data_IF_854284847776
#
_entry.id   IF_854284847776
#
_cell.length_a   1.000
_cell.length_b   1.000
_cell.length_c   1.000
_cell.angle_alpha   90.00
_cell.angle_beta   90.00
_cell.angle_gamma   90.00
#
_symmetry.space_group_name_H-M   'P 1'
#
loop_
_entity.id
_entity.type
_entity.pdbx_description
1 polymer ?
#
# COMPACT_ATOMS: atom_id res chain seq x y z
N UNK A 1 98.21 -0.23 25.05
CA UNK A 1 96.82 0.45 25.57
C UNK A 1 96.17 1.45 24.26
N UNK A 2 95.26 0.62 23.81
CA UNK A 2 94.60 1.67 22.47
C UNK A 2 93.21 0.45 22.55
N UNK A 3 91.87 0.80 22.58
CA UNK A 3 90.66 0.25 22.52
C UNK A 3 90.60 0.30 20.94
N UNK A 4 89.65 -0.55 20.88
CA UNK A 4 89.05 -0.81 19.46
C UNK A 4 87.48 -1.30 19.43
N UNK A 5 87.18 0.34 19.58
CA UNK A 5 85.35 0.15 20.33
C UNK A 5 84.36 0.05 18.62
N UNK A 6 84.57 -1.30 18.49
CA UNK A 6 83.71 -1.45 16.91
C UNK A 6 82.64 -2.82 16.88
N UNK A 7 82.91 -3.59 17.51
CA UNK A 7 82.25 -4.93 17.90
C UNK A 7 80.67 -4.98 18.44
N UNK A 8 80.68 -4.14 19.68
CA UNK A 8 79.36 -3.61 20.41
C UNK A 8 78.73 -3.15 20.11
N UNK A 9 78.72 -2.38 19.05
CA UNK A 9 77.62 -1.43 18.20
C UNK A 9 76.84 -1.71 17.26
N UNK A 10 77.09 -3.08 17.04
CA UNK A 10 76.15 -4.16 15.95
C UNK A 10 74.49 -4.97 16.75
N UNK A 11 75.55 -5.35 18.37
CA UNK A 11 74.28 -5.92 19.01
C UNK A 11 73.80 -5.11 19.82
N UNK A 12 73.74 -4.09 20.33
CA UNK A 12 73.17 -2.96 20.51
C UNK A 12 71.79 -2.18 19.74
N UNK A 13 72.44 -1.94 18.26
CA UNK A 13 71.48 -1.75 17.93
C UNK A 13 70.49 -3.15 17.40
N UNK A 14 71.06 -4.42 17.25
CA UNK A 14 70.07 -5.61 16.97
C UNK A 14 68.85 -5.79 17.56
N UNK A 15 69.48 -5.35 19.56
CA UNK A 15 68.49 -5.23 20.36
C UNK A 15 67.07 -4.03 19.80
N UNK A 16 67.97 -2.69 20.01
CA UNK A 16 67.02 -1.60 20.08
C UNK A 16 65.98 -1.60 18.69
N UNK A 17 66.64 -2.14 17.35
CA UNK A 17 65.84 -2.55 16.38
C UNK A 17 64.53 -3.90 16.58
N UNK A 18 64.65 -4.30 17.89
CA UNK A 18 63.42 -5.22 18.18
C UNK A 18 62.20 -4.62 17.57
N UNK A 19 60.98 -5.01 16.90
CA UNK A 19 60.18 -4.50 16.19
C UNK A 19 58.72 -4.06 17.45
N UNK A 20 58.65 -2.75 17.99
CA UNK A 20 57.70 -2.33 18.42
C UNK A 20 56.45 -3.03 18.20
N UNK A 21 56.20 -3.85 19.10
CA UNK A 21 54.80 -4.59 19.33
C UNK A 21 53.83 -4.62 18.46
N UNK A 22 53.87 -4.60 17.25
CA UNK A 22 52.41 -4.67 16.33
C UNK A 22 51.53 -5.70 16.94
N UNK A 23 50.03 -4.96 17.12
CA UNK A 23 49.00 -5.93 17.32
C UNK A 23 48.85 -7.17 17.20
N UNK A 24 49.04 -8.53 17.43
CA UNK A 24 49.19 -9.41 16.93
C UNK A 24 48.08 -9.78 16.20
N UNK A 25 47.80 -9.06 15.07
CA UNK A 25 46.52 -9.87 14.19
C UNK A 25 45.40 -8.59 13.54
N UNK A 26 45.61 -8.26 11.97
CA UNK A 26 44.62 -7.78 11.56
C UNK A 26 43.33 -7.67 11.91
N UNK A 27 43.04 -6.15 11.69
CA UNK A 27 41.45 -5.90 12.29
C UNK A 27 40.44 -7.21 11.36
N UNK A 28 39.46 -7.32 11.73
CA UNK A 28 38.20 -8.44 11.45
C UNK A 28 37.09 -7.21 10.58
N UNK A 29 37.17 -6.72 9.76
CA UNK A 29 35.92 -6.47 8.81
C UNK A 29 34.64 -7.75 8.34
N UNK A 30 33.74 -7.37 7.93
CA UNK A 30 32.12 -8.35 8.01
C UNK A 30 32.48 -9.23 6.91
N UNK A 31 33.54 -9.24 6.11
CA UNK A 31 34.22 -10.46 5.40
C UNK A 31 35.39 -11.22 5.33
N UNK A 32 35.92 -10.76 6.41
CA UNK A 32 37.64 -10.83 6.64
C UNK A 32 38.44 -10.06 6.87
N UNK A 33 39.98 -10.14 7.02
CA UNK A 33 40.90 -9.54 7.34
C UNK A 33 40.68 -7.85 6.21
N UNK A 34 40.73 -6.91 7.16
CA UNK A 34 41.37 -5.39 6.47
C UNK A 34 42.27 -6.06 5.25
N UNK A 35 41.84 -5.44 3.94
CA UNK A 35 42.73 -5.56 2.86
C UNK A 35 43.44 -4.88 2.82
N UNK A 36 43.55 -3.04 3.77
CA UNK A 36 44.49 -2.17 3.55
C UNK A 36 45.09 -2.26 4.31
N UNK A 37 44.89 -2.82 6.10
CA UNK A 37 46.35 -3.51 6.77
C UNK A 37 46.95 -4.64 6.64
N UNK A 38 46.30 -5.47 5.66
CA UNK A 38 47.28 -6.13 5.29
C UNK A 38 48.09 -6.11 3.91
N UNK A 39 47.74 -5.29 2.95
CA UNK A 39 48.48 -4.88 1.94
C UNK A 39 49.34 -3.79 2.62
N UNK A 40 49.09 -3.08 3.40
CA UNK A 40 50.30 -1.86 4.06
C UNK A 40 51.48 -3.13 4.94
N UNK A 41 50.89 -4.23 5.67
CA UNK A 41 52.03 -5.17 6.14
C UNK A 41 52.68 -5.45 5.16
N UNK A 42 52.26 -6.45 3.93
CA UNK A 42 53.09 -6.95 2.86
C UNK A 42 53.56 -6.21 2.19
N UNK A 43 53.33 -4.70 1.82
CA UNK A 43 54.52 -4.05 1.39
C UNK A 43 55.57 -3.42 2.01
N UNK A 44 54.85 -3.24 3.76
CA UNK A 44 56.52 -3.40 4.21
C UNK A 44 57.33 -4.70 4.70
N UNK A 45 56.69 -5.99 4.96
CA UNK A 45 57.18 -7.14 4.65
C UNK A 45 58.69 -7.10 3.64
N UNK A 46 58.04 -6.52 2.12
CA UNK A 46 58.59 -6.87 1.29
C UNK A 46 59.34 -5.89 1.17
N UNK A 47 59.17 -4.88 1.28
CA UNK A 47 60.82 -3.64 2.03
C UNK A 47 61.44 -4.38 2.52
N UNK A 48 61.25 -5.09 3.74
CA UNK A 48 62.16 -5.58 4.89
C UNK A 48 63.07 -6.31 4.03
N UNK A 49 62.49 -7.52 3.08
CA UNK A 49 62.41 -8.19 2.49
C UNK A 49 63.74 -8.12 1.36
N UNK A 50 63.43 -6.64 0.48
CA UNK A 50 64.63 -6.37 -0.29
C UNK A 50 65.51 -5.66 0.44
N UNK A 51 65.41 -5.24 1.18
CA UNK A 51 66.32 -4.80 2.25
C UNK A 51 67.63 -5.52 2.84
N UNK A 52 67.03 -6.74 3.71
CA UNK A 52 67.84 -7.63 3.79
C UNK A 52 68.49 -8.49 2.43
N UNK A 53 68.24 -8.14 1.52
CA UNK A 53 68.85 -9.10 0.05
C UNK A 53 70.15 -7.97 -0.51
N UNK A 54 69.79 -6.54 0.04
CA UNK A 54 70.84 -5.92 -0.34
C UNK A 54 71.90 -5.74 0.92
N UNK A 55 71.56 -6.07 2.16
CA UNK A 55 72.29 -6.34 3.29
C UNK A 55 73.21 -7.46 2.82
N UNK A 56 72.96 -8.51 2.63
CA UNK A 56 73.24 -9.78 2.03
C UNK A 56 74.03 -9.80 1.02
N UNK A 57 73.79 -8.99 0.35
CA UNK A 57 74.68 -8.67 -1.19
C UNK A 57 75.89 -8.14 -0.79
N UNK A 58 75.43 -6.82 0.11
CA UNK A 58 76.66 -6.20 0.56
C UNK A 58 77.65 -6.94 1.42
N UNK A 59 77.22 -8.06 2.10
CA UNK A 59 78.12 -8.51 2.91
C UNK A 59 78.65 -9.58 2.29
N UNK A 60 78.15 -9.97 1.25
CA UNK A 60 79.02 -11.09 0.10
C UNK A 60 80.12 -10.74 -0.59
N UNK A 61 79.92 -9.02 -0.80
CA UNK A 61 80.79 -8.59 -1.11
C UNK A 61 82.15 -8.29 -0.75
N UNK A 62 81.55 -8.05 0.52
CA UNK A 62 82.69 -7.61 1.68
C UNK A 62 83.66 -9.17 1.47
N UNK A 63 82.63 -10.09 1.97
CA UNK A 63 83.40 -11.15 1.75
C UNK A 63 84.35 -11.68 1.33
N UNK A 64 83.89 -11.84 -0.73
CA UNK A 64 84.70 -11.75 -1.29
C UNK A 64 86.03 -10.64 -1.46
N UNK A 65 85.54 -9.62 -0.96
CA UNK A 65 87.25 -8.76 -1.20
C UNK A 65 87.99 -9.10 0.09
N UNK A 66 87.68 -9.49 1.19
CA UNK A 66 88.29 -10.09 2.39
C UNK A 66 89.40 -11.66 1.93
N UNK A 67 88.69 -11.84 1.21
CA UNK A 67 88.83 -13.61 0.69
C UNK A 67 90.02 -13.16 -0.66
N UNK A 68 90.07 -12.40 -1.39
CA UNK A 68 90.69 -11.73 -2.52
C UNK A 68 92.41 -11.14 -1.68
N UNK A 69 92.07 -10.41 -0.94
CA UNK A 69 93.36 -10.30 0.26
C UNK A 69 94.15 -11.07 0.44
N UNK A 70 93.63 -11.93 1.64
CA UNK A 70 94.09 -13.09 2.37
C UNK A 70 94.74 -13.72 1.06
N UNK A 71 94.39 -14.28 0.00
CA UNK A 71 94.76 -14.40 -1.05
C UNK A 71 95.44 -13.71 -1.98
N UNK A 72 95.58 -12.55 -1.86
CA UNK A 72 96.90 -11.88 -2.31
C UNK A 72 98.07 -11.76 -1.23
N UNK A 73 97.97 -11.86 0.45
CA UNK A 73 98.81 -11.49 0.99
C UNK A 73 99.38 -13.59 0.85
N UNK A 74 99.27 -14.75 0.91
CA UNK A 74 99.42 -15.81 0.75
C UNK A 74 100.38 -15.59 -0.37
N UNK A 75 100.49 -15.23 -1.51
CA UNK A 75 100.79 -14.90 -2.93
C UNK A 75 101.88 -14.63 -2.52
N UNK A 76 102.26 -13.31 -2.05
CA UNK A 76 103.30 -12.55 -1.80
C UNK A 76 104.50 -13.28 -0.84
N UNK A 77 103.48 -13.82 0.31
CA UNK A 77 104.41 -14.72 1.58
C UNK A 77 105.00 -15.88 0.75
N UNK A 78 104.26 -16.52 -0.25
CA UNK A 78 105.28 -17.73 -1.00
C UNK A 78 106.15 -16.80 -1.70
N UNK A 79 105.69 -16.46 -2.65
CA UNK A 79 107.28 -15.47 -3.39
C UNK A 79 108.27 -15.08 -2.69
N UNK A 80 108.15 -14.46 -1.58
CA UNK A 80 109.43 -14.04 -0.94
C UNK A 80 109.74 -15.41 -0.04
N UNK A 81 109.37 -16.44 -0.05
CA UNK A 81 110.11 -17.69 0.50
C UNK A 81 110.38 -18.77 -0.38
N UNK A 82 110.13 -18.40 -2.03
CA UNK A 82 110.77 -19.09 -3.01
C UNK A 82 111.82 -18.29 -2.88
N UNK A 83 112.14 -16.69 -3.32
CA UNK A 83 112.79 -15.98 -3.41
C UNK A 83 114.31 -16.72 -2.33
N UNK A 84 114.11 -16.76 -1.04
CA UNK A 84 114.75 -17.54 0.10
C UNK A 84 115.15 -18.47 -0.32
N UNK A 85 114.50 -19.35 -0.54
CA UNK A 85 114.76 -20.74 -0.42
C UNK A 85 116.01 -20.85 -1.96
N UNK A 86 115.71 -19.95 -2.82
CA UNK A 86 116.91 -20.06 -4.69
C UNK A 86 118.08 -19.14 -3.59
N UNK A 87 118.04 -18.30 -3.11
CA UNK A 87 119.29 -18.13 -2.45
C UNK A 87 119.74 -18.67 -1.59
N UNK A 88 119.21 -19.66 -0.81
CA UNK A 88 120.15 -20.17 0.10
C UNK A 88 120.22 -21.73 -0.61
N UNK A 89 119.94 -22.08 -2.17
CA UNK A 89 120.20 -22.71 -2.67
C UNK A 89 121.93 -22.39 -3.25
N UNK A 90 121.73 -21.00 -4.29
CA UNK A 90 122.98 -20.51 -4.40
C UNK A 90 123.97 -20.52 -3.52
N UNK A 91 123.95 -20.18 -2.11
CA UNK A 91 124.88 -19.82 -1.19
C UNK A 91 125.29 -21.47 -1.01
N UNK A 92 124.95 -22.59 -0.98
CA UNK A 92 124.90 -23.95 -1.02
C UNK A 92 126.16 -24.39 -1.64
N UNK A 93 125.55 -24.13 -3.48
CA UNK A 93 126.54 -24.91 -4.24
C UNK A 93 127.72 -23.23 -4.56
N UNK A 94 127.95 -22.10 -3.71
CA UNK A 94 128.72 -21.31 -3.78
C UNK A 94 130.25 -22.01 -2.72
N UNK A 95 128.98 -22.57 -1.85
CA UNK A 95 130.17 -23.10 -0.58
C UNK A 95 130.98 -24.89 -1.22
N UNK A 96 129.67 -25.48 -2.00
CA UNK A 96 130.32 -26.83 -2.65
C UNK A 96 131.95 -26.42 -3.66
N UNK A 97 131.54 -25.46 -4.30
CA UNK A 97 132.32 -24.71 -5.54
C UNK A 97 133.35 -25.01 -4.35
N UNK A 98 133.37 -23.58 -3.88
CA UNK A 98 134.90 -23.36 -3.12
C UNK A 98 135.69 -24.92 -2.03
N UNK A 99 134.76 -25.85 -1.53
CA UNK A 99 135.04 -27.14 -1.44
C UNK A 99 136.03 -27.53 -2.35
N UNK A 100 135.25 -27.47 -3.35
CA UNK A 100 135.59 -28.23 -4.49
C UNK A 100 137.56 -27.39 -5.06
N UNK A 101 137.65 -25.99 -5.11
CA UNK A 101 138.44 -25.68 -5.17
C UNK A 101 139.61 -25.50 -4.39
N UNK A 102 139.45 -25.64 -3.17
CA UNK A 102 140.71 -26.01 -2.14
C UNK A 102 140.91 -27.64 -2.18
N UNK A 103 139.82 -28.22 -2.55
CA UNK A 103 140.21 -29.83 -2.64
C UNK A 103 141.65 -29.88 -4.09
N UNK A 104 141.13 -29.25 -4.93
CA UNK A 104 141.97 -28.88 -6.09
C UNK A 104 143.20 -27.78 -5.97
N UNK A 105 143.37 -27.44 -5.36
CA UNK A 105 144.57 -26.82 -4.37
C UNK A 105 145.16 -27.86 -3.74
N UNK A 106 145.08 -28.44 -2.81
CA UNK A 106 145.54 -29.61 -2.48
C UNK A 106 146.09 -30.94 -3.02
N UNK A 107 145.32 -30.54 -4.43
CA UNK A 107 146.00 -31.71 -5.16
C UNK A 107 147.09 -31.55 -6.52
N UNK A 108 147.03 -30.69 -7.14
CA UNK A 108 147.91 -29.47 -7.26
C UNK A 108 148.76 -29.04 -6.49
N UNK A 109 149.14 -28.70 -5.53
CA UNK A 109 149.83 -28.40 -4.28
C UNK A 109 151.50 -29.28 -4.59
N UNK A 110 152.41 -28.83 -5.48
CA UNK A 110 153.54 -28.85 -6.06
C UNK A 110 154.83 -30.02 -4.71
N UNK A 111 154.65 -31.39 -5.45
CA UNK A 111 155.61 -31.98 -4.21
C UNK A 111 156.95 -31.51 -4.30
N UNK A 112 157.65 -31.56 -3.22
CA UNK A 112 158.84 -30.71 -3.44
C UNK A 112 159.93 -31.53 -3.97
N UNK A 113 160.48 -32.28 -5.21
CA UNK A 113 161.20 -33.00 -5.70
C UNK A 113 162.78 -31.65 -5.23
N UNK A 114 163.14 -31.84 -3.91
CA UNK A 114 164.06 -31.48 -3.98
C UNK A 114 165.17 -32.38 -2.23
N UNK A 115 165.40 -33.20 -2.10
CA UNK A 115 166.22 -34.21 -1.38
C UNK A 115 166.24 -34.07 0.36
N UNK A 116 165.19 -32.88 0.80
CA UNK A 116 164.75 -33.11 2.12
C UNK A 116 163.31 -33.57 1.68
N UNK A 117 163.12 -34.88 0.77
CA UNK A 117 162.25 -35.96 0.62
C UNK A 117 161.93 -36.69 1.82
N UNK A 118 160.74 -36.69 2.92
CA UNK A 118 161.12 -37.53 4.15
C UNK A 118 161.27 -39.03 3.54
N UNK A 119 162.00 -39.46 4.15
CA UNK A 119 161.91 -41.11 4.03
C UNK A 119 161.36 -42.07 4.42
N UNK A 120 160.95 -43.02 3.42
CA UNK A 120 159.45 -44.24 3.16
C UNK A 120 159.57 -43.95 4.49
N UNK A 121 159.99 -44.06 5.65
CA UNK A 121 159.57 -44.43 7.07
C UNK A 121 159.14 -43.24 8.23
N UNK A 122 159.89 -41.91 7.43
CA UNK A 122 159.45 -40.72 7.95
C UNK A 122 157.89 -40.71 7.43
N UNK A 123 157.81 -40.56 6.13
CA UNK A 123 156.47 -40.67 5.10
C UNK A 123 155.43 -41.62 6.41
N UNK A 124 155.76 -42.73 6.54
CA UNK A 124 154.74 -43.75 7.50
C UNK A 124 154.68 -43.41 8.65
N UNK A 125 155.85 -42.72 9.14
CA UNK A 125 155.33 -42.10 10.79
C UNK A 125 154.71 -40.83 10.35
N UNK A 126 154.61 -40.23 9.65
CA UNK A 126 153.87 -38.88 9.11
C UNK A 126 152.31 -39.19 8.82
N UNK A 127 152.13 -40.43 8.13
CA UNK A 127 150.84 -41.25 7.26
C UNK A 127 150.33 -41.78 9.18
N UNK A 128 151.38 -42.61 9.97
CA UNK A 128 150.35 -43.26 11.24
C UNK A 128 150.61 -42.00 12.33
N UNK A 129 150.98 -40.70 12.61
CA UNK A 129 150.19 -39.42 12.83
C UNK A 129 148.79 -39.46 12.75
N UNK A 130 149.07 -39.05 10.71
CA UNK A 130 148.17 -38.58 10.50
C UNK A 130 146.67 -39.33 10.85
N UNK A 131 147.27 -40.95 10.71
CA UNK A 131 145.82 -41.35 10.67
C UNK A 131 145.39 -41.81 12.56
N UNK A 132 146.49 -41.57 13.34
CA UNK A 132 146.48 -41.71 14.90
C UNK A 132 145.32 -39.90 15.19
N UNK A 133 146.16 -38.75 14.47
CA UNK A 133 145.19 -37.77 14.26
C UNK A 133 143.62 -37.82 13.53
N UNK A 134 143.41 -38.37 12.72
CA UNK A 134 142.27 -38.64 12.18
C UNK A 134 141.38 -39.72 12.64
N UNK A 135 142.18 -40.29 13.40
CA UNK A 135 141.03 -41.50 14.51
C UNK A 135 140.26 -40.73 15.65
N UNK A 136 141.49 -39.76 16.03
CA UNK A 136 141.20 -38.99 17.39
C UNK A 136 140.09 -37.74 17.17
N UNK A 137 140.36 -37.14 15.69
CA UNK A 137 138.86 -36.60 15.22
C UNK A 137 137.87 -36.93 14.51
N UNK A 138 137.87 -38.00 14.37
CA UNK A 138 136.79 -38.95 13.65
C UNK A 138 135.90 -39.52 15.47
N UNK A 139 137.00 -39.73 16.38
CA UNK A 139 136.13 -40.21 17.84
C UNK A 139 135.77 -38.90 18.02
N UNK A 140 136.67 -37.76 17.87
CA UNK A 140 135.42 -36.61 18.78
C UNK A 140 134.22 -35.91 17.65
N UNK A 141 134.53 -35.89 16.39
CA UNK A 141 133.52 -35.99 15.48
C UNK A 141 132.24 -36.98 16.17
N UNK A 142 132.13 -37.91 16.21
CA UNK A 142 131.41 -39.24 16.33
C UNK A 142 130.92 -38.58 18.05
N UNK A 143 131.79 -38.50 19.03
CA UNK A 143 131.73 -37.78 20.02
C UNK A 143 130.69 -36.54 20.39
N UNK A 144 130.94 -35.56 19.33
CA UNK A 144 130.25 -34.31 18.64
C UNK A 144 129.13 -34.78 18.39
N UNK A 145 128.85 -35.57 17.50
CA UNK A 145 127.40 -36.33 16.41
C UNK A 145 126.67 -36.64 17.64
N UNK A 146 127.43 -37.31 18.82
CA UNK A 146 126.45 -38.26 19.52
C UNK A 146 125.88 -37.32 20.70
N UNK A 147 126.24 -36.27 21.03
CA UNK A 147 126.02 -35.35 21.92
C UNK A 147 124.95 -34.19 21.24
N UNK A 148 125.25 -33.62 20.04
CA UNK A 148 124.08 -33.31 19.37
C UNK A 148 122.96 -34.15 18.72
N UNK A 149 122.89 -35.14 18.75
CA UNK A 149 121.75 -36.23 18.55
C UNK A 149 121.06 -36.61 20.35
N UNK A 150 122.15 -36.77 21.24
CA UNK A 150 121.24 -36.34 22.46
C UNK A 150 120.51 -34.81 22.79
N UNK A 151 121.26 -33.92 22.31
CA UNK A 151 120.57 -32.75 22.75
C UNK A 151 119.43 -32.51 21.64
N UNK A 152 119.30 -32.52 20.43
CA UNK A 152 118.13 -33.13 19.55
C UNK A 152 117.21 -34.01 19.86
N UNK A 153 117.60 -34.68 20.55
CA UNK A 153 116.11 -36.13 21.08
C UNK A 153 115.52 -34.98 22.65
N UNK A 154 116.32 -34.74 22.84
CA UNK A 154 115.78 -33.79 24.36
C UNK A 154 115.21 -32.98 23.81
N UNK A 155 115.63 -31.63 22.98
CA UNK A 155 115.12 -30.60 22.60
C UNK A 155 113.51 -31.54 21.85
N UNK A 156 113.67 -32.71 20.73
CA UNK A 156 112.48 -33.16 20.02
C UNK A 156 111.30 -33.45 21.84
N UNK A 157 111.63 -34.08 22.32
CA UNK A 157 110.79 -34.49 23.53
C UNK A 157 110.39 -33.62 24.27
N UNK A 158 111.18 -32.28 24.50
CA UNK A 158 110.49 -31.09 25.16
C UNK A 158 109.74 -30.53 24.35
N UNK A 159 109.94 -29.98 23.01
CA UNK A 159 108.53 -29.87 22.10
C UNK A 159 107.70 -30.99 22.01
N UNK A 160 107.35 -32.25 22.52
CA UNK A 160 106.48 -33.22 22.40
C UNK A 160 105.78 -32.70 23.40
N UNK A 161 106.63 -32.81 24.74
CA UNK A 161 105.86 -32.37 25.96
C UNK A 161 105.12 -31.30 26.16
N UNK A 162 105.65 -30.37 25.12
CA UNK A 162 104.94 -29.01 25.20
C UNK A 162 103.75 -28.82 24.41
N UNK A 163 103.56 -29.35 23.39
CA UNK A 163 102.68 -29.62 22.60
C UNK A 163 101.29 -30.64 22.94
N UNK A 164 101.72 -31.46 23.68
CA UNK A 164 101.19 -32.31 24.54
C UNK A 164 100.14 -31.77 25.39
N UNK A 165 100.78 -30.60 25.98
CA UNK A 165 100.22 -29.68 27.62
C UNK A 165 99.41 -28.92 26.69
N UNK A 166 99.85 -28.23 25.71
CA UNK A 166 99.46 -26.56 24.70
C UNK A 166 97.87 -27.94 24.16
N UNK A 167 97.82 -28.76 23.71
CA UNK A 167 96.98 -30.01 23.19
C UNK A 167 96.18 -29.67 24.11
N UNK A 168 95.96 -30.86 25.40
CA UNK A 168 95.78 -30.95 26.90
C UNK A 168 94.66 -29.57 27.03
N UNK A 169 95.64 -28.47 27.52
CA UNK A 169 95.13 -26.94 27.87
C UNK A 169 93.65 -26.79 26.69
N UNK A 170 94.06 -26.38 25.20
CA UNK A 170 93.15 -26.19 24.11
C UNK A 170 91.53 -26.93 24.29
N UNK A 171 92.16 -28.28 24.19
CA UNK A 171 91.20 -29.74 24.24
C UNK A 171 90.18 -28.92 25.83
N UNK A 172 90.81 -28.39 27.01
CA UNK A 172 90.48 -28.42 28.33
C UNK A 172 89.42 -27.27 28.41
N UNK A 173 90.16 -26.29 27.71
CA UNK A 173 89.39 -24.91 27.25
C UNK A 173 88.10 -25.15 26.82
N UNK A 174 88.28 -25.41 25.17
CA UNK A 174 87.16 -26.17 24.43
C UNK A 174 85.92 -26.80 25.15
N UNK A 175 86.30 -27.91 25.77
CA UNK A 175 85.22 -28.76 26.99
C UNK A 175 84.33 -27.48 27.97
N UNK A 176 85.70 -26.43 28.58
CA UNK A 176 84.86 -25.78 29.42
C UNK A 176 83.36 -24.75 28.89
N UNK A 177 84.41 -24.29 27.55
CA UNK A 177 83.54 -23.45 26.88
C UNK A 177 82.02 -23.94 26.31
N UNK A 178 82.30 -25.33 25.98
CA UNK A 178 81.23 -25.73 25.36
C UNK A 178 80.12 -26.30 26.63
N UNK A 179 80.42 -26.45 27.75
CA UNK A 179 80.01 -26.77 28.77
C UNK A 179 79.11 -25.19 29.84
N UNK A 180 79.71 -24.43 28.76
CA UNK A 180 79.64 -23.15 29.37
C UNK A 180 78.27 -22.79 28.80
N UNK A 181 78.05 -22.94 27.18
CA UNK A 181 77.43 -22.56 26.11
C UNK A 181 76.64 -23.46 26.67
N UNK A 182 76.38 -24.80 26.55
CA UNK A 182 75.11 -25.79 27.11
C UNK A 182 74.37 -25.10 28.51
N UNK A 183 74.93 -24.96 29.44
CA UNK A 183 74.74 -24.36 30.46
C UNK A 183 73.64 -22.84 30.33
N UNK A 184 74.14 -22.03 29.30
CA UNK A 184 73.44 -21.08 29.19
C UNK A 184 72.16 -21.19 28.51
N UNK A 185 72.34 -22.15 27.16
CA UNK A 185 71.26 -22.66 26.01
C UNK A 185 70.38 -23.14 27.14
N UNK A 186 70.48 -24.15 28.05
CA UNK A 186 69.75 -24.93 29.09
C UNK A 186 68.89 -23.47 30.41
N UNK A 187 69.67 -22.74 30.97
CA UNK A 187 69.21 -21.80 31.19
C UNK A 187 68.26 -20.99 30.70
N UNK A 188 68.49 -20.20 29.11
CA UNK A 188 67.47 -19.43 28.45
C UNK A 188 66.52 -20.23 28.09
N UNK A 189 66.21 -21.56 27.35
CA UNK A 189 65.52 -22.69 27.18
C UNK A 189 64.30 -22.56 28.08
N UNK A 190 64.98 -22.89 29.79
CA UNK A 190 64.26 -22.93 29.97
C UNK A 190 63.52 -21.51 30.97
N UNK A 191 63.45 -20.64 30.65
CA UNK A 191 63.51 -19.27 30.58
C UNK A 191 62.32 -18.31 29.78
N UNK A 192 62.90 -19.38 28.49
CA UNK A 192 61.75 -18.95 27.02
C UNK A 192 60.36 -20.26 27.16
N UNK A 193 60.46 -21.43 27.89
CA UNK A 193 59.46 -22.35 28.43
C UNK A 193 58.62 -21.35 29.43
N UNK A 194 59.11 -21.21 30.34
CA UNK A 194 58.49 -20.61 31.32
C UNK A 194 58.01 -19.44 31.10
N UNK A 195 58.11 -18.85 30.52
CA UNK A 195 57.96 -17.33 29.45
C UNK A 195 56.25 -17.80 28.65
N UNK A 196 56.87 -19.11 27.62
CA UNK A 196 55.37 -19.41 27.12
C UNK A 196 54.48 -20.26 27.86
N UNK A 197 54.91 -20.59 28.75
CA UNK A 197 53.28 -20.95 29.93
C UNK A 197 52.97 -20.06 30.83
N UNK A 198 53.54 -18.91 30.46
CA UNK A 198 52.38 -17.56 31.20
C UNK A 198 51.91 -17.15 30.24
N UNK A 199 52.23 -16.75 28.69
CA UNK A 199 51.69 -16.16 27.99
C UNK A 199 50.48 -17.19 27.66
N UNK A 200 50.82 -18.37 27.32
CA UNK A 200 49.70 -19.45 27.45
C UNK A 200 48.31 -19.59 28.37
N UNK A 201 48.75 -19.27 29.46
CA UNK A 201 48.19 -19.03 30.92
C UNK A 201 47.05 -18.11 30.90
N UNK A 202 47.86 -16.70 30.45
CA UNK A 202 47.69 -15.60 29.94
C UNK A 202 46.06 -15.63 29.04
N UNK A 203 46.43 -15.82 28.09
CA UNK A 203 45.57 -16.61 27.12
C UNK A 203 44.70 -16.97 27.18
N UNK A 204 44.85 -18.22 28.14
CA UNK A 204 44.19 -18.86 28.43
C UNK A 204 42.79 -18.41 29.46
N UNK A 205 43.45 -18.07 30.16
CA UNK A 205 42.72 -16.79 31.43
C UNK A 205 41.65 -15.69 30.68
N UNK A 206 42.32 -14.72 29.69
CA UNK A 206 41.38 -13.90 28.70
C UNK A 206 40.53 -14.43 28.07
N UNK A 207 40.38 -15.91 27.49
CA UNK A 207 39.42 -16.64 26.22
C UNK A 207 38.45 -17.49 27.68
N UNK A 208 38.85 -17.38 28.84
CA UNK A 208 37.63 -17.76 29.99
C UNK A 208 36.77 -16.44 30.45
N UNK A 209 37.53 -15.20 30.55
CA UNK A 209 36.57 -14.09 30.88
C UNK A 209 35.84 -13.92 29.94
N UNK A 210 36.60 -13.54 28.19
CA UNK A 210 35.83 -13.55 27.80
C UNK A 210 34.54 -14.53 27.14
N UNK A 211 34.68 -15.93 27.60
CA UNK A 211 33.51 -16.77 27.42
C UNK A 211 32.65 -16.44 28.61
N UNK A 212 32.78 -16.36 29.51
CA UNK A 212 32.18 -15.53 30.78
C UNK A 212 31.35 -14.25 30.53
N UNK A 213 32.17 -13.54 29.60
CA UNK A 213 30.95 -12.33 29.43
C UNK A 213 30.37 -12.46 28.24
N UNK A 214 30.79 -13.13 27.37
CA UNK A 214 29.90 -14.07 26.24
C UNK A 214 28.26 -14.88 26.64
N UNK A 215 28.99 -15.10 27.92
CA UNK A 215 27.56 -15.80 28.46
C UNK A 215 26.84 -14.49 29.00
N UNK A 216 27.44 -13.91 30.36
CA UNK A 216 26.78 -12.86 30.41
C UNK A 216 26.05 -12.13 29.75
N UNK A 217 26.30 -11.74 28.60
CA UNK A 217 25.73 -10.52 27.41
C UNK A 217 24.14 -11.86 27.00
N UNK A 218 25.19 -13.02 26.54
CA UNK A 218 23.59 -14.09 26.16
C UNK A 218 22.56 -13.61 27.03
N UNK A 219 22.75 -14.52 28.39
CA UNK A 219 21.56 -14.07 29.53
C UNK A 219 21.26 -12.84 29.57
N UNK A 220 21.59 -11.58 29.18
CA UNK A 220 21.13 -10.56 29.22
C UNK A 220 20.11 -10.29 28.43
N UNK A 221 20.62 -10.64 27.24
CA UNK A 221 19.77 -10.30 26.06
C UNK A 221 18.52 -11.09 25.51
N UNK A 222 18.38 -12.15 26.06
CA UNK A 222 17.72 -13.51 26.47
C UNK A 222 16.55 -12.60 27.36
N UNK A 223 17.34 -11.92 28.21
CA UNK A 223 16.13 -11.05 29.96
C UNK A 223 15.89 -10.43 28.67
N UNK A 224 16.30 -9.63 28.39
CA UNK A 224 15.41 -8.50 27.31
C UNK A 224 14.53 -8.79 26.08
N UNK A 225 14.76 -9.65 25.70
CA UNK A 225 14.20 -10.15 24.49
C UNK A 225 12.70 -10.76 25.07
N UNK A 226 13.04 -11.59 26.22
CA UNK A 226 11.74 -11.94 27.20
C UNK A 226 11.08 -11.19 28.13
N UNK A 227 11.77 -9.61 28.22
CA UNK A 227 10.74 -8.75 28.87
C UNK A 227 9.99 -8.05 27.59
N UNK A 228 10.63 -7.80 26.40
CA UNK A 228 10.04 -7.72 25.38
C UNK A 228 9.16 -8.03 24.76
N UNK A 229 9.17 -9.89 24.28
CA UNK A 229 7.95 -10.32 24.43
C UNK A 229 6.74 -10.27 25.07
N UNK A 230 7.42 -9.79 26.67
CA UNK A 230 6.26 -10.09 27.59
C UNK A 230 5.22 -8.25 27.39
N UNK A 231 5.93 -7.61 27.30
CA UNK A 231 5.50 -6.10 26.86
C UNK A 231 4.75 -6.48 25.63
N UNK A 232 5.02 -6.84 24.56
CA UNK A 232 3.97 -6.62 23.27
C UNK A 232 3.16 -8.06 23.13
N UNK A 233 2.84 -8.90 24.19
CA UNK A 233 2.02 -9.83 24.70
C UNK A 233 0.95 -8.87 25.71
N UNK A 234 1.42 -8.15 26.78
CA UNK A 234 0.23 -7.66 27.37
C UNK A 234 -0.35 -6.28 26.27
N UNK A 235 0.59 -5.77 25.30
CA UNK A 235 0.60 -4.30 24.68
C UNK A 235 -0.67 -5.12 24.31
N UNK A 236 -0.74 -6.18 23.15
CA UNK A 236 -1.66 -6.91 22.31
C UNK A 236 -2.56 -7.36 23.23
N UNK A 237 -2.74 -7.93 24.27
CA UNK A 237 -3.66 -8.10 25.11
C UNK A 237 -4.57 -6.91 25.36
N UNK A 238 -3.70 -6.28 25.67
CA UNK A 238 -4.60 -4.59 25.94
C UNK A 238 -5.47 -4.29 24.65
N UNK A 239 -4.78 -4.36 23.79
CA UNK A 239 -5.26 -3.57 22.54
C UNK A 239 -6.96 -4.27 22.13
N UNK A 240 -6.13 -5.77 22.11
CA UNK A 240 -7.51 -6.84 22.03
C UNK A 240 -8.44 -6.33 22.80
N UNK A 241 -8.45 -6.32 24.28
CA UNK A 241 -9.60 -6.20 25.19
C UNK A 241 -10.24 -4.29 25.21
N UNK A 242 -9.17 -3.61 24.68
CA UNK A 242 -10.15 -2.40 24.19
C UNK A 242 -10.91 -2.13 23.08
N UNK A 243 -10.57 -2.87 21.82
CA UNK A 243 -11.35 -3.10 20.58
C UNK A 243 -12.47 -3.86 21.17
N UNK A 244 -12.17 -5.14 21.80
CA UNK A 244 -13.49 -5.87 22.65
C UNK A 244 -14.55 -4.80 23.20
N UNK A 245 -14.15 -3.87 24.17
CA UNK A 245 -14.61 -2.84 24.71
C UNK A 245 -15.63 -1.91 24.10
N UNK A 246 -14.79 -1.71 22.66
CA UNK A 246 -15.24 -0.68 21.20
C UNK A 246 -16.58 -1.48 20.96
N UNK A 247 -16.45 -2.50 20.53
CA UNK A 247 -17.39 -3.40 19.28
C UNK A 247 -18.56 -3.71 20.50
N UNK A 248 -18.27 -3.60 21.71
CA UNK A 248 -19.80 -4.26 22.94
C UNK A 248 -20.30 -2.61 22.96
N UNK A 249 -19.36 -1.28 22.83
CA UNK A 249 -20.41 -0.02 22.89
C UNK A 249 -21.21 0.15 21.47
N UNK A 250 -20.52 0.05 20.57
CA UNK A 250 -21.04 0.08 19.44
C UNK A 250 -22.13 -0.65 19.41
N UNK A 251 -22.10 -2.03 19.40
CA UNK A 251 -23.42 -2.59 19.50
C UNK A 251 -24.58 -2.54 19.93
N UNK A 252 -24.00 -1.75 21.59
CA UNK A 252 -25.24 -1.38 22.17
C UNK A 252 -26.24 -0.31 22.00
N UNK A 253 -24.75 0.92 21.36
CA UNK A 253 -25.47 2.03 20.63
C UNK A 253 -26.22 1.68 19.26
N UNK A 254 -26.12 0.76 18.51
CA UNK A 254 -26.72 0.20 17.65
C UNK A 254 -28.39 -0.54 18.07
N UNK A 255 -28.22 -1.34 19.14
CA UNK A 255 -29.36 -1.51 19.81
C UNK A 255 -30.16 -0.43 20.44
N UNK A 256 -29.82 0.66 20.69
CA UNK A 256 -30.54 2.01 21.16
C UNK A 256 -31.10 2.62 20.15
N UNK A 257 -29.96 2.47 18.77
CA UNK A 257 -30.98 3.03 17.71
C UNK A 257 -31.81 2.52 17.25
N UNK A 258 -31.95 0.86 17.29
CA UNK A 258 -32.82 -0.21 16.86
C UNK A 258 -34.08 0.15 17.77
N UNK A 259 -33.99 0.15 19.07
CA UNK A 259 -35.48 0.78 19.63
C UNK A 259 -35.60 2.24 20.13
N UNK A 260 -35.07 2.92 19.05
CA UNK A 260 -35.54 4.32 19.03
C UNK A 260 -35.99 4.41 17.39
N UNK A 261 -35.68 3.62 16.44
CA UNK A 261 -36.00 3.40 15.63
C UNK A 261 -37.67 2.44 15.60
N UNK A 262 -37.76 0.97 15.95
CA UNK A 262 -38.78 0.45 16.38
C UNK A 262 -39.86 1.21 16.71
N UNK A 263 -39.82 2.10 17.91
CA UNK A 263 -40.36 3.08 18.59
C UNK A 263 -41.31 4.34 17.93
N UNK A 264 -40.52 4.56 16.54
CA UNK A 264 -40.73 5.69 15.92
C UNK A 264 -41.58 4.92 14.39
N UNK A 265 -41.02 3.69 14.64
CA UNK A 265 -42.45 3.25 13.62
C UNK A 265 -43.87 2.52 14.46
N UNK A 266 -43.69 2.06 15.57
CA UNK A 266 -44.88 2.22 15.89
C UNK A 266 -45.71 3.30 16.31
N UNK A 267 -44.84 4.61 16.80
CA UNK A 267 -45.85 5.77 16.73
C UNK A 267 -46.20 5.93 15.30
N UNK A 268 -45.56 6.33 14.19
CA UNK A 268 -45.91 6.32 12.60
C UNK A 268 -46.77 5.62 12.47
N UNK A 269 -46.95 4.35 12.76
CA UNK A 269 -47.93 3.21 12.56
C UNK A 269 -49.58 3.63 13.26
N UNK A 270 -48.90 4.11 14.52
CA UNK A 270 -50.42 4.50 15.55
C UNK A 270 -50.45 5.59 14.90
N UNK A 271 -49.89 6.43 14.14
CA UNK A 271 -50.70 8.15 13.70
C UNK A 271 -51.44 7.97 12.43
N UNK A 272 -50.63 7.33 11.47
CA UNK A 272 -51.00 6.68 10.38
C UNK A 272 -52.66 5.32 10.70
N UNK A 273 -52.88 5.25 11.59
CA UNK A 273 -54.38 4.01 12.14
C UNK A 273 -54.82 4.82 12.18
N UNK A 274 -54.76 6.20 13.60
CA UNK A 274 -55.69 7.21 13.88
C UNK A 274 -56.06 8.03 12.76
N UNK A 275 -55.06 8.39 11.42
CA UNK A 275 -55.57 9.46 10.60
C UNK A 275 -56.49 8.68 9.31
N UNK A 276 -56.10 7.25 9.21
CA UNK A 276 -56.57 6.22 8.64
C UNK A 276 -57.92 6.31 9.11
N UNK A 277 -58.56 5.96 10.16
CA UNK A 277 -59.71 5.42 11.47
C UNK A 277 -60.32 7.15 11.28
N UNK A 278 -59.61 7.89 11.12
CA UNK A 278 -60.04 9.70 10.83
C UNK A 278 -60.73 10.17 9.67
N UNK A 279 -60.09 9.38 8.25
CA UNK A 279 -60.65 9.32 7.18
C UNK A 279 -61.28 8.51 6.51
N UNK A 280 -62.04 7.30 7.36
CA UNK A 280 -62.66 6.04 6.90
C UNK A 280 -63.86 6.75 7.84
N UNK A 281 -63.52 7.64 9.30
CA UNK A 281 -65.07 8.06 10.07
C UNK A 281 -65.28 9.65 9.17
N UNK A 282 -64.26 9.87 7.88
CA UNK A 282 -64.75 10.77 7.25
C UNK A 282 -65.60 10.98 6.40
N UNK A 283 -64.90 9.55 5.51
CA UNK A 283 -66.24 9.15 4.28
C UNK A 283 -67.32 8.34 4.71
N UNK A 284 -67.41 7.76 5.81
CA UNK A 284 -68.84 7.47 6.64
C UNK A 284 -69.71 8.65 6.88
N UNK A 285 -69.23 9.70 6.79
CA UNK A 285 -69.98 10.89 7.21
C UNK A 285 -70.79 11.44 6.02
N UNK A 286 -69.31 11.91 4.89
CA UNK A 286 -70.09 11.85 3.71
C UNK A 286 -70.93 11.06 2.98
N UNK A 287 -70.36 10.06 3.01
CA UNK A 287 -71.77 8.96 2.70
C UNK A 287 -72.94 8.59 3.46
N UNK A 288 -73.18 9.06 4.86
CA UNK A 288 -74.47 9.66 5.62
C UNK A 288 -75.12 10.51 5.30
N UNK A 289 -74.30 11.54 5.04
CA UNK A 289 -74.81 12.97 4.79
C UNK A 289 -75.41 13.13 3.27
N UNK A 290 -74.85 12.45 2.58
CA UNK A 290 -75.10 12.03 1.18
C UNK A 290 -76.34 10.96 0.85
N UNK A 291 -76.38 10.03 1.78
CA UNK A 291 -77.64 9.26 2.03
C UNK A 291 -78.75 9.88 2.47
N UNK A 292 -78.83 10.68 3.91
CA UNK A 292 -79.58 11.16 4.14
C UNK A 292 -80.34 12.31 3.11
N UNK A 293 -79.28 13.36 2.08
CA UNK A 293 -79.73 14.11 1.20
C UNK A 293 -80.73 13.53 0.01
N UNK A 294 -80.21 12.67 -0.36
CA UNK A 294 -80.52 11.74 -1.03
C UNK A 294 -82.21 11.23 -0.51
N UNK A 295 -82.40 10.31 0.32
CA UNK A 295 -83.46 10.15 0.97
C UNK A 295 -84.29 11.55 1.05
N UNK A 296 -83.67 12.41 1.83
CA UNK A 296 -84.88 13.81 2.40
C UNK A 296 -85.37 14.24 0.99
N UNK A 297 -84.15 13.90 -0.22
CA UNK A 297 -84.94 14.60 -2.11
C UNK A 297 -86.21 13.68 -2.24
N UNK A 298 -85.78 12.42 -2.25
CA UNK A 298 -86.96 11.58 -2.19
C UNK A 298 -88.13 11.33 -1.47
N UNK A 299 -87.84 12.02 0.20
CA UNK A 299 -89.29 12.15 0.71
C UNK A 299 -90.10 13.63 0.34
N UNK A 300 -89.19 14.26 -0.21
CA UNK A 300 -89.52 15.55 -1.21
C UNK A 300 -90.38 15.34 -2.35
N UNK A 301 -90.07 14.71 -3.44
CA UNK A 301 -90.39 14.23 -4.16
C UNK A 301 -91.30 13.55 -3.79
N UNK A 302 -91.41 12.51 -2.94
CA UNK A 302 -93.23 12.05 -2.87
C UNK A 302 -93.73 13.10 -2.33
N UNK A 303 -93.58 13.65 -1.05
CA UNK A 303 -94.75 14.92 -1.24
C UNK A 303 -95.13 15.86 -1.80
N UNK A 304 -94.60 16.29 -3.06
CA UNK A 304 -94.87 16.83 -4.12
C UNK A 304 -95.90 15.82 -5.05
N UNK A 305 -95.73 14.49 -5.14
CA UNK A 305 -96.23 13.41 -6.15
C UNK A 305 -97.78 13.13 -5.16
N UNK A 306 -97.53 13.30 -4.33
CA UNK A 306 -98.89 12.69 -2.94
C UNK A 306 -99.57 14.40 -3.08
N UNK A 307 -98.88 15.58 -2.94
CA UNK A 307 -99.93 16.96 -3.41
C UNK A 307 -100.48 16.63 -4.93
N UNK A 308 -99.53 15.99 -5.79
CA UNK A 308 -100.05 16.67 -7.34
C UNK A 308 -101.08 15.66 -7.27
N UNK A 309 -101.22 14.52 -6.73
CA UNK A 309 -102.32 13.53 -7.00
C UNK A 309 -103.55 14.01 -5.80
N UNK A 310 -103.27 14.56 -4.96
CA UNK A 310 -104.84 15.18 -4.20
C UNK A 310 -104.66 16.31 -5.35
N UNK A 311 -104.13 17.49 -5.56
CA UNK A 311 -104.53 18.07 -6.77
C UNK A 311 -105.49 17.65 -8.05
N UNK A 312 -105.00 16.35 -8.43
CA UNK A 312 -105.28 15.83 -9.64
C UNK A 312 -106.92 15.03 -9.10
N UNK A 313 -107.30 14.53 -7.94
CA UNK A 313 -108.21 13.99 -7.20
C UNK A 313 -109.06 15.19 -7.02
N UNK A 314 -109.05 16.51 -6.52
CA UNK A 314 -110.00 17.72 -6.16
C UNK A 314 -110.31 18.28 -7.43
N UNK A 315 -109.08 18.00 -8.54
CA UNK A 315 -109.80 18.96 -9.81
C UNK A 315 -110.43 18.01 -10.44
N UNK A 316 -110.46 16.62 -10.73
CA UNK A 316 -111.56 15.69 -10.82
C UNK A 316 -112.67 15.65 -10.34
N UNK A 317 -112.61 15.62 -9.09
CA UNK A 317 -114.32 15.76 -7.87
C UNK A 317 -114.90 17.63 -8.86
N UNK A 318 -114.16 18.47 -9.23
CA UNK A 318 -114.38 19.47 -9.62
C UNK A 318 -115.40 19.49 -10.38
N UNK A 319 -114.95 18.66 -11.73
CA UNK A 319 -114.94 18.85 -12.88
C UNK A 319 -116.11 18.22 -12.63
N UNK A 320 -116.48 16.61 -12.01
CA UNK A 320 -117.48 15.96 -11.95
C UNK A 320 -118.42 16.65 -11.37
N UNK A 321 -118.28 17.42 -10.54
CA UNK A 321 -119.31 18.11 -9.74
C UNK A 321 -119.91 19.30 -10.65
N UNK A 322 -119.25 20.42 -11.16
CA UNK A 322 -119.47 20.96 -12.38
C UNK A 322 -119.87 20.88 -13.36
N UNK A 323 -119.89 19.45 -13.83
CA UNK A 323 -120.63 18.14 -15.01
C UNK A 323 -121.93 18.10 -14.27
N UNK A 324 -121.81 18.00 -12.89
CA UNK A 324 -123.32 17.35 -12.05
C UNK A 324 -124.53 19.14 -12.31
N UNK A 325 -123.51 19.78 -11.65
CA UNK A 325 -124.16 21.56 -12.02
C UNK A 325 -124.95 21.56 -13.26
N UNK A 326 -124.14 21.43 -14.27
CA UNK A 326 -124.67 21.88 -15.62
C UNK A 326 -125.50 20.38 -16.12
N UNK A 327 -125.37 19.53 -15.93
CA UNK A 327 -127.03 18.51 -15.65
C UNK A 327 -127.63 19.01 -14.86
N UNK A 328 -127.90 19.35 -14.20
CA UNK A 328 -128.92 19.78 -13.32
C UNK A 328 -129.83 21.13 -13.84
N UNK A 329 -128.59 21.99 -14.40
CA UNK A 329 -129.44 23.28 -14.93
C UNK A 329 -130.06 22.65 -16.30
N UNK A 330 -129.39 22.10 -17.20
CA UNK A 330 -129.73 21.88 -18.33
C UNK A 330 -131.09 20.79 -17.83
N UNK A 331 -131.38 19.88 -17.02
CA UNK A 331 -133.12 18.94 -16.82
C UNK A 331 -133.72 20.11 -15.91
N UNK A 332 -133.18 21.55 -15.56
CA UNK A 332 -134.37 22.46 -15.29
C UNK A 332 -134.42 23.54 -16.59
N UNK A 333 -133.35 23.96 -17.74
CA UNK A 333 -134.02 23.61 -18.47
C UNK A 333 -135.42 23.53 -19.27
N UNK A 334 -134.78 22.33 -19.21
CA UNK A 334 -135.88 21.17 -19.87
C UNK A 334 -137.40 21.31 -19.34
N UNK A 335 -137.52 21.30 -18.28
CA UNK A 335 -138.52 21.32 -16.99
C UNK A 335 -138.85 22.81 -17.43
N UNK A 336 -138.60 23.88 -17.31
CA UNK A 336 -138.92 25.26 -17.39
C UNK A 336 -139.62 25.10 -19.02
N UNK A 337 -139.01 24.79 -19.90
CA UNK A 337 -139.28 24.38 -21.55
C UNK A 337 -140.44 23.40 -21.18
N UNK A 338 -140.95 22.57 -20.75
CA UNK A 338 -142.24 21.69 -20.42
C UNK A 338 -143.12 22.50 -19.77
N UNK A 339 -143.19 22.85 -18.63
CA UNK A 339 -144.07 23.38 -18.07
C UNK A 339 -144.41 24.99 -19.05
N UNK A 340 -143.78 25.62 -19.45
CA UNK A 340 -143.78 26.70 -20.51
C UNK A 340 -145.07 25.75 -21.78
N UNK A 341 -144.28 24.79 -22.65
CA UNK A 341 -145.08 24.40 -23.54
C UNK A 341 -146.40 23.54 -23.02
N UNK A 342 -146.56 23.44 -21.44
CA UNK A 342 -147.69 22.73 -21.27
C UNK A 342 -148.94 23.95 -21.12
N UNK A 343 -147.95 25.13 -20.45
CA UNK A 343 -149.13 26.06 -20.14
C UNK A 343 -149.63 26.68 -21.30
N UNK A 344 -148.67 26.80 -22.90
CA UNK A 344 -149.05 26.89 -24.13
C UNK A 344 -149.94 26.25 -24.05
N UNK A 345 -150.32 24.70 -24.41
CA UNK A 345 -151.38 23.71 -24.76
C UNK A 345 -152.15 24.50 -23.98
N UNK A 346 -151.83 24.43 -22.65
CA UNK A 346 -153.39 24.69 -21.96
C UNK A 346 -154.66 25.96 -21.86
N UNK A 347 -153.30 27.02 -22.34
CA UNK A 347 -153.55 28.43 -23.03
C UNK A 347 -154.52 28.33 -24.42
N UNK A 348 -154.17 27.57 -24.93
CA UNK A 348 -154.48 27.24 -26.60
C UNK A 348 -155.92 26.52 -26.61
N UNK A 349 -155.55 25.53 -25.54
CA UNK A 349 -156.63 24.73 -25.24
C UNK A 349 -158.27 25.13 -24.47
N UNK A 350 -157.56 26.13 -23.65
CA UNK A 350 -158.57 27.05 -23.25
C UNK A 350 -159.38 28.21 -24.15
N UNK A 351 -158.69 29.18 -24.54
CA UNK A 351 -159.18 29.77 -25.94
C UNK A 351 -159.76 28.86 -26.98
N UNK A 352 -159.42 27.61 -27.52
CA UNK A 352 -160.25 26.96 -28.32
C UNK A 352 -161.86 26.72 -27.84
N UNK A 353 -161.69 26.32 -26.95
CA UNK A 353 -162.84 25.98 -25.79
C UNK A 353 -164.22 27.38 -25.61
N UNK A 354 -163.14 28.36 -25.84
CA UNK A 354 -163.81 29.69 -25.48
C UNK A 354 -164.80 29.89 -27.04
N UNK A 355 -164.07 29.83 -28.10
CA UNK A 355 -163.83 30.45 -29.32
C UNK A 355 -165.00 29.26 -29.81
N UNK A 356 -165.16 28.02 -29.57
CA UNK A 356 -166.66 27.07 -30.09
C UNK A 356 -168.04 27.69 -29.08
N UNK A 357 -167.27 27.90 -27.66
CA UNK A 357 -168.78 28.32 -27.07
C UNK A 357 -169.12 29.99 -27.68
N UNK A 358 -168.39 30.60 -27.69
CA UNK A 358 -169.01 32.25 -28.10
C UNK A 358 -169.66 31.77 -29.65
N UNK A 359 -169.07 30.91 -30.36
CA UNK A 359 -169.61 30.58 -31.82
C UNK A 359 -171.20 29.63 -31.22
N UNK A 360 -171.10 28.79 -30.30
CA UNK A 360 -172.82 28.06 -29.84
C UNK A 360 -173.45 29.27 -29.65
N UNK A 361 -172.80 30.31 -28.37
CA UNK A 361 -173.58 31.34 -27.77
C UNK A 361 -174.06 32.59 -29.14
N UNK A 362 -173.57 32.49 -30.18
CA UNK A 362 -174.01 33.16 -31.86
C UNK A 362 -174.72 32.74 -32.36
N UNK A 363 -174.15 31.04 -32.53
CA UNK A 363 -175.47 30.59 -33.02
C UNK A 363 -176.95 30.52 -32.47
N UNK A 364 -177.13 30.38 -31.23
CA UNK A 364 -178.16 30.58 -30.51
C UNK A 364 -179.15 31.86 -30.22
N UNK A 365 -177.85 32.88 -29.80
CA UNK A 365 -178.66 34.17 -30.61
C UNK A 365 -179.35 34.53 -31.72
N UNK A 366 -178.85 34.09 -32.85
CA UNK A 366 -179.42 34.19 -34.54
C UNK A 366 -180.43 32.73 -34.46
N UNK A 367 -180.49 31.79 -34.03
CA UNK A 367 -182.13 30.92 -33.67
C UNK A 367 -183.18 32.01 -33.18
N UNK A 368 -182.78 32.70 -31.45
CA UNK A 368 -183.42 33.45 -30.86
C UNK A 368 -183.83 34.29 -31.93
N UNK A 369 -182.89 34.95 -32.66
CA UNK A 369 -183.51 36.56 -33.58
C UNK A 369 -184.33 35.93 -34.87
N UNK A 370 -184.50 34.93 -35.54
CA UNK A 370 -184.99 34.15 -36.22
C UNK A 370 -186.49 33.97 -35.47
N UNK A 371 -186.66 33.64 -34.35
CA UNK A 371 -188.09 33.16 -33.96
C UNK A 371 -188.53 35.27 -33.37
N UNK A 372 -188.12 36.02 -33.01
CA UNK A 372 -188.71 37.23 -32.69
C UNK A 372 -189.02 37.87 -33.90
N UNK A 373 -188.27 38.06 -35.29
CA UNK A 373 -188.76 38.50 -36.31
C UNK A 373 -189.96 37.81 -36.85
N UNK A 374 -189.99 36.36 -36.65
CA UNK A 374 -191.63 35.82 -36.74
C UNK A 374 -192.62 36.01 -36.22
N UNK A 375 -192.55 36.13 -34.81
CA UNK A 375 -193.67 37.25 -33.65
C UNK A 375 -193.65 38.47 -34.40
N UNK A 376 -192.65 39.46 -34.87
CA UNK A 376 -193.04 40.60 -34.45
C UNK A 376 -194.04 40.81 -36.23
N UNK A 377 -193.34 39.88 -37.23
CA UNK A 377 -193.80 39.61 -38.69
C UNK A 377 -195.51 39.13 -38.07
N UNK A 378 -195.78 38.81 -36.84
CA UNK A 378 -197.33 38.22 -37.02
C UNK A 378 -197.97 39.84 -36.14
N UNK A 379 -197.22 40.48 -35.25
CA UNK A 379 -197.94 41.72 -34.70
C UNK A 379 -198.05 43.30 -35.78
N UNK A 380 -197.33 43.33 -36.77
CA UNK A 380 -197.13 44.35 -37.39
C UNK A 380 -198.17 44.31 -38.83
N UNK A 381 -198.49 42.76 -38.47
CA UNK A 381 -199.72 42.49 -39.65
C UNK A 381 -201.32 43.07 -39.50
N UNK A 382 -201.47 43.43 -38.39
CA UNK A 382 -203.07 44.00 -37.71
C UNK A 382 -202.73 46.06 -37.71
N UNK A 383 -201.78 46.49 -37.61
CA UNK A 383 -202.34 47.66 -37.09
C UNK A 383 -201.10 48.32 -37.91
N UNK A 384 -201.89 48.77 -39.43
CA UNK A 384 -201.55 49.97 -40.19
C UNK A 384 -200.12 50.03 -41.46
N UNK A 385 -200.35 49.86 -42.42
CA UNK A 385 -199.99 50.01 -43.94
C UNK A 385 -199.13 51.59 -43.85
N UNK A 386 -198.63 51.72 -44.44
CA UNK A 386 -197.70 50.50 -45.07
C UNK A 386 -196.11 51.59 -45.42
N UNK A 387 -195.21 50.92 -46.46
CA UNK A 387 -194.14 51.41 -46.99
C UNK A 387 -192.96 51.53 -46.31
N UNK A 388 -191.85 50.84 -46.38
CA UNK A 388 -190.34 50.79 -46.78
C UNK A 388 -189.04 51.19 -45.87
N UNK A 389 -188.31 50.85 -46.23
CA UNK A 389 -186.98 50.41 -47.59
C UNK A 389 -185.34 50.54 -47.07
N UNK A 390 -185.17 49.02 -46.79
CA UNK A 390 -183.44 48.74 -47.06
C UNK A 390 -182.43 49.74 -45.73
N UNK A 391 -180.99 49.79 -45.98
CA UNK A 391 -180.05 48.84 -46.63
C UNK A 391 -178.58 49.62 -45.36
N UNK A 392 -177.25 49.17 -45.62
CA UNK A 392 -177.11 47.75 -45.61
C UNK A 392 -174.85 48.00 -45.43
N UNK A 393 -173.98 47.07 -45.69
CA UNK A 393 -173.16 46.94 -46.12
C UNK A 393 -171.45 47.05 -45.41
N UNK A 394 -171.01 46.21 -45.74
CA UNK A 394 -169.57 46.03 -46.08
C UNK A 394 -168.33 46.83 -44.77
N UNK A 395 -166.60 46.65 -45.44
CA UNK A 395 -165.70 45.58 -45.09
C UNK A 395 -164.20 45.93 -44.93
N UNK A 396 -163.33 44.94 -44.61
CA UNK A 396 -161.63 44.64 -45.10
C UNK A 396 -160.79 45.12 -44.79
N UNK A 397 -159.43 44.11 -44.70
CA UNK A 397 -158.03 44.34 -45.30
C UNK A 397 -156.79 43.98 -44.05
N UNK A 398 -154.99 44.04 -44.54
CA UNK A 398 -154.18 43.82 -44.13
C UNK A 398 -153.22 44.01 -45.25
N UNK A 399 -151.73 43.45 -45.19
CA UNK A 399 -150.84 42.69 -44.04
C UNK A 399 -149.05 42.91 -43.65
N UNK A 400 -148.21 42.47 -43.47
CA UNK A 400 -146.67 42.36 -43.56
C UNK A 400 -145.53 41.64 -42.93
N UNK A 401 -144.42 41.36 -42.86
CA UNK A 401 -143.15 40.72 -42.87
C UNK A 401 -141.84 40.78 -42.56
N UNK A 402 -140.98 40.35 -42.21
CA UNK A 402 -139.34 40.20 -42.70
C UNK A 402 -138.14 38.74 -42.04
N UNK A 403 -136.95 39.16 -41.72
CA UNK A 403 -136.10 38.00 -41.67
C UNK A 403 -134.71 38.30 -41.21
N UNK A 404 -133.95 37.38 -40.50
CA UNK A 404 -132.51 36.63 -40.95
C UNK A 404 -131.17 37.05 -40.44
N UNK A 405 -130.23 36.22 -39.68
CA UNK A 405 -128.79 36.64 -39.93
C UNK A 405 -127.79 37.06 -39.43
N UNK A 406 -126.37 37.09 -39.62
CA UNK A 406 -125.39 37.24 -38.94
C UNK A 406 -124.23 36.87 -38.00
N UNK A 407 -123.19 36.77 -38.07
CA UNK A 407 -121.87 36.41 -37.83
C UNK A 407 -120.72 37.54 -37.05
N UNK A 408 -119.49 36.22 -37.25
CA UNK A 408 -117.66 36.89 -37.01
C UNK A 408 -117.47 37.58 -35.62
N UNK A 409 -116.14 37.97 -35.57
CA UNK A 409 -114.97 37.41 -35.77
C UNK A 409 -114.29 38.55 -35.12
N UNK A 410 -112.86 37.67 -34.72
CA UNK A 410 -111.41 38.70 -34.69
C UNK A 410 -110.40 38.53 -33.31
N UNK A 411 -109.12 39.26 -33.38
CA UNK A 411 -107.93 38.55 -34.38
C UNK A 411 -106.61 38.81 -33.65
N UNK A 412 -105.44 38.66 -33.99
CA UNK A 412 -103.65 39.06 -34.23
C UNK A 412 -103.27 39.16 -32.45
N UNK A 413 -101.79 39.44 -33.03
CA UNK A 413 -101.05 39.09 -33.88
C UNK A 413 -99.10 39.09 -33.10
N UNK A 414 -98.39 38.86 -33.84
CA UNK A 414 -96.72 38.95 -33.96
C UNK A 414 -96.11 38.71 -32.60
N UNK A 415 -94.89 38.39 -32.59
CA UNK A 415 -94.05 38.07 -33.63
C UNK A 415 -92.69 37.03 -33.36
N UNK A 416 -91.56 37.33 -34.53
CA UNK A 416 -90.39 36.18 -35.03
C UNK A 416 -89.95 36.79 -33.91
N UNK A 417 -88.16 36.29 -33.64
CA UNK A 417 -87.93 35.33 -33.83
C UNK A 417 -86.41 35.01 -32.87
N UNK A 418 -85.83 33.82 -33.20
CA UNK A 418 -84.47 33.44 -33.75
C UNK A 418 -83.96 31.81 -33.45
N UNK A 419 -82.48 31.60 -33.85
CA UNK A 419 -81.63 30.57 -33.91
C UNK A 419 -80.26 31.27 -33.15
N UNK A 420 -79.00 30.82 -32.31
CA UNK A 420 -78.48 29.26 -33.25
C UNK A 420 -77.83 28.26 -32.66
N UNK A 421 -76.90 27.73 -33.11
CA UNK A 421 -76.29 26.45 -32.41
C UNK A 421 -75.19 26.51 -32.74
N UNK A 422 -74.25 25.16 -31.52
CA UNK A 422 -72.98 24.48 -32.16
C UNK A 422 -71.18 25.75 -31.79
N UNK A 423 -70.44 24.82 -31.54
CA UNK A 423 -69.05 24.84 -30.80
C UNK A 423 -68.44 26.12 -30.15
N UNK A 424 -67.32 26.08 -29.46
CA UNK A 424 -65.79 25.20 -29.25
C UNK A 424 -65.72 24.72 -28.51
N UNK A 425 -64.80 23.54 -28.44
CA UNK A 425 -64.32 23.17 -27.38
C UNK A 425 -62.76 23.13 -26.78
N UNK A 426 -62.19 22.97 -25.98
CA UNK A 426 -61.02 22.59 -25.92
C UNK A 426 -59.71 23.50 -25.91
N UNK A 427 -59.14 23.89 -24.56
CA UNK A 427 -57.55 23.87 -24.20
C UNK A 427 -56.75 23.61 -23.14
N UNK A 428 -55.49 23.62 -22.83
CA UNK A 428 -54.82 23.41 -21.50
C UNK A 428 -55.03 22.81 -20.22
N UNK A 429 -54.25 21.76 -19.73
CA UNK A 429 -53.89 21.57 -18.78
C UNK A 429 -52.64 22.16 -18.92
N UNK A 430 -51.90 22.22 -17.33
CA UNK A 430 -50.50 22.79 -17.41
C UNK A 430 -50.81 22.63 -16.01
N UNK A 431 -49.28 21.49 -15.33
CA UNK A 431 -49.40 21.25 -14.01
C UNK A 431 -48.12 22.20 -13.34
N UNK A 432 -48.20 22.05 -12.28
CA UNK A 432 -47.47 22.85 -11.36
C UNK A 432 -45.77 22.47 -10.92
N UNK A 433 -44.91 23.67 -10.60
CA UNK A 433 -43.74 23.31 -10.32
C UNK A 433 -43.02 22.28 -9.02
N UNK A 434 -42.18 21.59 -9.16
CA UNK A 434 -41.00 21.37 -8.23
C UNK A 434 -39.39 21.30 -8.82
N UNK A 435 -39.06 21.48 -7.85
CA UNK A 435 -37.13 21.64 -7.95
C UNK A 435 -36.36 20.49 -7.54
N UNK A 436 -35.07 20.24 -7.73
CA UNK A 436 -33.73 19.99 -7.52
C UNK A 436 -34.28 18.51 -5.64
N UNK A 437 -33.14 18.19 -5.67
CA UNK A 437 -31.77 17.97 -5.73
C UNK A 437 -30.80 16.64 -6.04
N UNK A 438 -30.14 16.61 -5.78
CA UNK A 438 -28.94 15.81 -6.48
C UNK A 438 -28.12 14.45 -6.38
N UNK A 439 -27.23 14.88 -7.20
CA UNK A 439 -26.18 13.50 -6.99
C UNK A 439 -26.24 11.66 -6.98
N UNK A 440 -26.61 11.31 -8.60
CA UNK A 440 -25.69 9.71 -8.75
C UNK A 440 -24.49 10.09 -8.87
N UNK A 441 -23.20 9.21 -8.34
CA UNK A 441 -22.27 9.18 -8.37
C UNK A 441 -21.35 7.65 -8.47
N UNK A 442 -21.56 7.28 -9.07
CA UNK A 442 -21.77 5.59 -9.31
C UNK A 442 -20.27 5.75 -9.90
N UNK A 443 -18.79 5.04 -9.12
CA UNK A 443 -17.96 4.16 -9.34
C UNK A 443 -18.07 3.28 -8.28
N UNK A 444 -17.80 2.04 -9.34
CA UNK A 444 -17.40 0.49 -8.66
C UNK A 444 -15.45 0.96 -8.78
N UNK A 445 -15.04 0.40 -8.40
CA UNK A 445 -14.73 -1.26 -7.22
C UNK A 445 -13.95 -1.78 -8.64
N UNK A 446 -12.74 -1.22 -8.74
CA UNK A 446 -11.60 -2.48 -9.62
C UNK A 446 -10.46 -2.49 -8.25
N UNK A 447 -10.13 -3.88 -7.80
CA UNK A 447 -9.38 -4.75 -7.18
C UNK A 447 -7.99 -4.21 -6.45
N UNK A 448 -7.45 -4.63 -5.86
CA UNK A 448 -5.85 -4.63 -5.80
C UNK A 448 -5.40 -5.86 -6.21
N UNK A 449 -4.32 -5.91 -6.70
CA UNK A 449 -3.31 -6.92 -6.72
C UNK A 449 -2.03 -6.50 -6.67
N UNK A 450 -1.06 -7.65 -6.10
CA UNK A 450 0.33 -7.52 -6.09
C UNK A 450 0.94 -7.32 -7.41
N UNK A 451 2.35 -6.44 -7.26
CA UNK A 451 3.28 -6.72 -8.29
C UNK A 451 4.75 -6.17 -7.45
N UNK A 452 6.10 -7.30 -7.41
CA UNK A 452 6.85 -7.02 -6.63
C UNK A 452 8.21 -7.95 -6.72
N UNK A 453 9.00 -7.25 -7.72
CA UNK A 453 10.18 -7.68 -8.30
C UNK A 453 11.31 -6.79 -8.54
N UNK A 454 12.78 -6.95 -8.15
CA UNK A 454 13.48 -6.84 -8.51
C UNK A 454 14.17 -6.88 -9.56
N UNK A 455 14.53 -5.74 -10.56
CA UNK A 455 15.95 -5.48 -11.39
C UNK A 455 16.57 -4.39 -11.98
N UNK A 456 17.28 -3.42 -11.67
CA UNK A 456 18.12 -2.38 -12.30
C UNK A 456 19.28 -2.31 -11.87
N UNK A 457 20.59 -3.38 -12.58
CA UNK A 457 22.06 -3.59 -12.31
C UNK A 457 22.55 -2.76 -13.52
N UNK A 458 22.98 -1.66 -12.77
CA UNK A 458 23.08 -0.48 -13.81
C UNK A 458 24.39 0.00 -14.07
N UNK A 459 24.89 -1.16 -14.95
CA UNK A 459 26.67 -0.93 -15.56
C UNK A 459 26.85 0.19 -16.74
N UNK A 460 27.49 0.87 -16.14
CA UNK A 460 28.11 2.26 -16.72
C UNK A 460 29.76 2.07 -17.27
N UNK A 461 29.87 1.67 -17.84
CA UNK A 461 31.69 1.70 -18.83
C UNK A 461 32.12 3.48 -18.79
N UNK A 462 32.43 3.43 -17.87
CA UNK A 462 33.41 5.22 -17.64
C UNK A 462 34.86 4.93 -17.85
N UNK A 463 35.14 5.35 -19.27
CA UNK A 463 36.70 5.45 -19.74
C UNK A 463 37.15 6.56 -18.62
N UNK A 464 38.16 6.69 -17.71
CA UNK A 464 39.27 7.54 -17.65
C UNK A 464 40.32 6.90 -18.02
N UNK A 465 40.86 8.07 -18.62
CA UNK A 465 42.45 8.35 -19.60
C UNK A 465 43.32 7.85 -18.76
N UNK A 466 44.64 7.56 -18.87
CA UNK A 466 45.55 7.47 -17.71
C UNK A 466 46.56 8.63 -18.69
N UNK A 467 46.65 9.51 -18.12
CA UNK A 467 47.90 10.60 -18.58
C UNK A 467 48.93 9.99 -18.00
N UNK A 468 50.04 9.35 -18.94
CA UNK A 468 51.44 8.93 -18.98
C UNK A 468 52.05 10.29 -18.93
N UNK A 469 52.73 11.18 -17.76
CA UNK A 469 53.83 11.94 -17.58
C UNK A 469 55.04 11.50 -16.75
N UNK A 470 55.93 10.60 -17.81
CA UNK A 470 57.52 10.60 -17.78
C UNK A 470 57.58 11.54 -19.04
N UNK A 471 59.04 11.80 -18.91
CA UNK A 471 60.04 12.33 -18.24
C UNK A 471 60.17 14.01 -17.67
N UNK A 472 61.65 14.65 -17.51
CA UNK A 472 62.72 14.34 -17.57
C UNK A 472 63.69 14.66 -16.87
N UNK A 473 65.13 14.24 -16.50
CA UNK A 473 66.30 14.63 -15.59
C UNK A 473 66.46 16.10 -15.94
N UNK A 474 66.90 17.17 -14.79
CA UNK A 474 68.02 18.24 -14.25
C UNK A 474 68.18 18.63 -13.39
N UNK A 475 69.29 17.97 -12.45
CA UNK A 475 70.12 19.13 -11.89
C UNK A 475 70.17 20.13 -10.86
N UNK A 476 70.57 19.89 -9.95
CA UNK A 476 71.05 21.02 -8.88
C UNK A 476 70.07 21.64 -7.70
N UNK A 477 70.64 21.80 -6.53
CA UNK A 477 71.66 21.97 -6.15
C UNK A 477 71.80 21.84 -4.30
#
# INVERSE_FOLDING_TARGET
>A
MSESPAENDFFDKLIDETPREQPGGFTASFRGYDKAEVDSALTTLRNQLQQMKADLADAEARHEDTLEAVRAEERSARELLEAELTAAKAQASDAEDRVSTLTNELVDAPRPEGKDAPSREQFEAILRVAEEQANVLIQNAAVQADRLMAAAREEVAAQRAEADADATRIIAHAQHDADQIRLKVDTEFTAHEARLEREAAHAAEKVHQASQEATAIRTEAEKGAAALRALVTRETEQLRADAEREVREMNARVLEFEETLTRRQDDAQQEFLLLHNQAVAHAERITTDANEQVAASLDHAQRISAKADDYERLMRTQAAAIEADAQVRARDALERARVKSQKIVESVTGHTSTVLRDAEDHARKLRWQQQQLASFMAEVRELIRPDGVFSDETPAAAPTASAAASAATSAGVADLADADVDDDDIETYVAEVVEADPSDVFLGDEVLEDELLDDDAATIDGKITIDVVEVDESASR
#
